data_IF_700254209181
#
_entry.id   IF_700254209181
#
_cell.length_a   1.000
_cell.length_b   1.000
_cell.length_c   1.000
_cell.angle_alpha   90.00
_cell.angle_beta   90.00
_cell.angle_gamma   90.00
#
_symmetry.space_group_name_H-M   'P 1'
#
loop_
_entity.id
_entity.type
_entity.pdbx_description
1 polymer ?
#
# COMPACT_ATOMS: atom_id res chain seq x y z
N UNK A 1 -9.29 4.71 -16.60
CA UNK A 1 -9.33 2.94 -16.05
C UNK A 1 -9.32 3.07 -14.62
N UNK A 2 -10.90 2.53 -14.26
CA UNK A 2 -10.82 2.21 -13.01
C UNK A 2 -10.48 1.02 -12.86
N UNK A 3 -9.58 1.13 -12.20
CA UNK A 3 -8.75 -0.66 -11.21
C UNK A 3 -9.75 -0.70 -9.99
N UNK A 4 -11.08 -1.43 -10.00
CA UNK A 4 -11.50 -1.98 -9.23
C UNK A 4 -10.83 -2.54 -8.08
N UNK A 5 -10.85 -2.07 -7.01
CA UNK A 5 -9.95 -2.49 -5.72
C UNK A 5 -8.40 -2.10 -5.69
N UNK A 6 -8.18 -0.90 -6.54
CA UNK A 6 -6.99 -0.18 -6.91
C UNK A 6 -7.24 1.03 -6.15
N UNK A 7 -6.43 1.43 -5.31
CA UNK A 7 -5.93 3.17 -5.29
C UNK A 7 -4.55 3.38 -5.90
N UNK A 8 -4.73 4.75 -6.04
CA UNK A 8 -3.29 5.51 -5.71
C UNK A 8 -3.08 6.21 -4.86
N UNK A 9 -1.85 6.24 -4.71
CA UNK A 9 -1.35 6.57 -3.27
C UNK A 9 -2.40 7.74 -2.82
N UNK A 10 -2.69 8.74 -2.79
CA UNK A 10 -3.81 9.81 -2.74
C UNK A 10 -5.34 8.91 -1.55
N UNK A 11 -5.81 8.47 -2.94
CA UNK A 11 -6.82 7.27 -2.59
C UNK A 11 -6.23 6.47 -1.17
N UNK A 12 -4.97 5.77 -1.56
CA UNK A 12 -4.52 4.86 -0.36
C UNK A 12 -4.57 5.40 0.76
N UNK A 13 -3.90 6.42 0.90
CA UNK A 13 -3.93 7.51 2.25
C UNK A 13 -5.52 7.66 2.93
N UNK A 14 -6.52 8.17 2.00
CA UNK A 14 -8.07 8.09 2.71
C UNK A 14 -8.94 6.20 2.51
N UNK A 15 -7.84 5.47 2.48
CA UNK A 15 -8.70 4.03 2.54
C UNK A 15 -8.27 3.48 3.64
N UNK A 16 -6.58 3.61 3.94
CA UNK A 16 -5.97 2.68 4.83
C UNK A 16 -5.61 3.79 6.44
N UNK A 17 -5.91 5.08 6.56
CA UNK A 17 -5.85 5.83 7.32
C UNK A 17 -4.63 5.62 7.57
N UNK A 18 -3.56 5.38 7.06
CA UNK A 18 -2.36 5.33 7.47
C UNK A 18 -2.02 6.33 6.66
N UNK A 19 -0.39 7.48 7.77
CA UNK A 19 -0.38 8.71 7.57
C UNK A 19 0.45 8.76 6.05
N UNK A 20 0.50 9.58 5.36
CA UNK A 20 1.16 9.65 4.16
C UNK A 20 2.73 9.08 4.98
N UNK A 21 3.52 9.85 5.50
CA UNK A 21 5.01 9.95 6.19
C UNK A 21 5.42 8.40 6.40
N UNK A 22 4.57 7.91 7.09
CA UNK A 22 4.40 6.47 7.57
C UNK A 22 4.25 5.65 6.09
N UNK A 23 3.68 6.11 5.09
CA UNK A 23 3.73 5.59 3.21
C UNK A 23 4.79 5.29 3.10
N UNK A 24 5.29 6.58 3.10
CA UNK A 24 6.39 6.60 2.39
C UNK A 24 7.58 6.59 3.19
N UNK A 25 8.02 6.22 4.73
CA UNK A 25 9.02 6.17 5.36
C UNK A 25 9.18 4.42 5.30
N UNK A 26 8.33 4.13 5.45
CA UNK A 26 7.83 2.48 6.64
C UNK A 26 7.47 1.71 5.35
N UNK A 27 6.16 2.01 4.56
CA UNK A 27 5.82 0.78 3.93
C UNK A 27 6.34 1.14 2.23
N UNK A 28 6.52 2.21 1.66
CA UNK A 28 7.02 2.17 0.48
C UNK A 28 8.26 1.66 0.11
N UNK A 29 9.43 1.80 1.30
CA UNK A 29 10.52 0.91 1.27
C UNK A 29 10.84 -1.01 1.18
N UNK A 30 9.22 -0.96 1.66
CA UNK A 30 9.96 -2.69 1.91
C UNK A 30 9.55 -3.37 0.32
N UNK A 31 10.28 -4.00 0.15
CA UNK A 31 10.54 -4.41 -1.39
C UNK A 31 9.68 -5.76 -1.39
N UNK A 32 9.20 -6.15 -0.56
CA UNK A 32 8.46 -7.56 -0.45
C UNK A 32 6.50 -6.87 -0.42
N UNK A 33 6.41 -5.45 0.09
CA UNK A 33 4.94 -4.87 0.30
C UNK A 33 4.95 -4.18 -1.88
N UNK A 34 6.12 -3.69 -1.85
CA UNK A 34 6.11 -3.56 -3.28
C UNK A 34 5.73 -4.68 -4.63
N UNK A 35 6.31 -5.94 -3.96
CA UNK A 35 6.33 -6.84 -4.90
C UNK A 35 4.87 -7.59 -4.84
N UNK A 36 4.36 -7.72 -3.79
CA UNK A 36 2.73 -7.88 -3.66
C UNK A 36 1.52 -7.26 -3.66
N UNK A 37 2.01 -6.03 -3.11
CA UNK A 37 0.72 -5.03 -3.22
C UNK A 37 0.61 -4.23 -4.18
N UNK A 38 1.70 -3.64 -4.99
CA UNK A 38 2.00 -2.25 -5.95
C UNK A 38 2.24 -2.95 -7.28
N UNK A 39 0.95 -2.29 -8.31
CA UNK A 39 0.93 -2.84 -9.53
C UNK A 39 1.35 -1.43 -10.62
N UNK A 40 1.55 -2.03 -11.68
CA UNK A 40 1.89 -1.03 -12.76
C UNK A 40 0.74 -1.55 -14.23
N UNK A 41 -0.05 -0.56 -14.59
CA UNK A 41 -1.03 -0.96 -15.47
C UNK A 41 -0.86 0.00 -17.16
N UNK A 42 -0.05 -0.68 -18.18
CA UNK A 42 -0.16 -0.39 -19.43
C UNK A 42 1.19 0.19 -19.12
N UNK A 43 1.44 0.94 -20.07
CA UNK A 43 3.16 1.81 -20.38
C UNK A 43 3.17 3.03 -19.64
N UNK A 44 2.25 3.11 -18.97
CA UNK A 44 2.71 4.70 -18.08
C UNK A 44 3.39 4.04 -16.89
N UNK A 45 3.80 5.53 -15.94
CA UNK A 45 4.84 5.45 -15.17
C UNK A 45 4.03 5.12 -13.35
N UNK A 46 2.68 5.41 -13.70
CA UNK A 46 1.82 5.71 -12.39
C UNK A 46 1.68 4.15 -11.85
N UNK A 47 2.02 4.17 -10.95
CA UNK A 47 1.99 2.91 -9.72
C UNK A 47 0.36 2.83 -9.22
N UNK A 48 -0.59 1.77 -8.93
CA UNK A 48 -1.43 1.71 -7.76
C UNK A 48 -1.31 0.39 -7.30
N UNK A 49 -2.29 0.61 -6.01
CA UNK A 49 -2.05 -0.32 -4.83
C UNK A 49 -3.24 -0.88 -4.25
N UNK A 50 -3.10 -2.61 -4.79
CA UNK A 50 -4.33 -3.26 -4.47
C UNK A 50 -4.73 -3.03 -2.77
N UNK A 51 -5.74 -2.76 -2.52
CA UNK A 51 -6.35 -2.13 -1.38
C UNK A 51 -6.23 -3.29 -0.17
N UNK A 52 -7.23 -4.63 -0.76
CA UNK A 52 -6.92 -5.73 0.14
C UNK A 52 -5.88 -5.99 0.79
N UNK A 53 -4.98 -6.28 -0.30
CA UNK A 53 -3.61 -7.50 -0.10
C UNK A 53 -2.53 -6.04 1.06
N UNK A 54 -2.79 -5.17 0.77
CA UNK A 54 -1.62 -3.86 1.47
C UNK A 54 -1.92 -3.76 2.81
N UNK A 55 -3.67 -3.41 2.89
CA UNK A 55 -3.88 -3.07 3.91
C UNK A 55 -3.78 -4.76 5.05
N UNK A 56 -3.75 -5.60 4.97
CA UNK A 56 -3.44 -6.77 5.21
C UNK A 56 -1.94 -6.92 5.18
N UNK A 57 -0.96 -6.99 4.82
CA UNK A 57 0.31 -6.94 4.38
C UNK A 57 0.65 -5.87 5.60
N UNK A 58 0.37 -4.94 5.16
CA UNK A 58 0.89 -3.86 6.35
C UNK A 58 0.77 -3.75 7.92
N UNK A 59 -0.87 -4.66 8.10
CA UNK A 59 -1.28 -5.02 9.54
C UNK A 59 0.14 -6.01 9.74
N UNK A 60 0.16 -7.05 9.14
CA UNK A 60 0.95 -8.05 9.97
C UNK A 60 2.45 -8.24 9.78
N UNK A 61 2.87 -7.01 8.80
CA UNK A 61 4.43 -7.30 8.61
C UNK A 61 4.78 -5.95 8.74
N UNK A 62 4.62 -4.69 8.86
CA UNK A 62 5.00 -3.56 8.56
C UNK A 62 4.44 -2.59 9.94
N UNK A 63 3.10 -2.01 10.54
CA UNK A 63 2.75 -1.64 11.18
C UNK A 63 2.21 -2.44 12.13
N UNK A 64 2.96 -3.41 12.64
CA UNK A 64 2.13 -4.64 13.69
C UNK A 64 1.73 -3.88 15.14
N UNK A 65 0.72 -4.05 15.60
CA UNK A 65 0.37 -3.20 16.83
C UNK A 65 1.31 -3.85 17.88
N UNK A 66 1.48 -3.10 18.66
CA UNK A 66 2.40 -3.30 20.10
C UNK A 66 2.05 -4.30 20.74
N UNK A 67 0.76 -4.78 20.64
CA UNK A 67 0.07 -6.08 21.24
C UNK A 67 0.57 -7.11 21.00
N UNK A 68 1.48 -7.12 19.35
CA UNK A 68 1.67 -8.66 19.01
C UNK A 68 3.26 -7.97 18.82
N UNK A 69 3.64 -8.26 19.67
CA UNK A 69 5.48 -7.56 20.05
C UNK A 69 5.80 -8.00 20.68
#
# INVERSE_FOLDING_TARGET
MDFIGFADAKAFVEISGISRDDLESKVYPNKEFQAACMYRFGKGNKRYIKIRPAIEYIEQNILIKETNL
#
